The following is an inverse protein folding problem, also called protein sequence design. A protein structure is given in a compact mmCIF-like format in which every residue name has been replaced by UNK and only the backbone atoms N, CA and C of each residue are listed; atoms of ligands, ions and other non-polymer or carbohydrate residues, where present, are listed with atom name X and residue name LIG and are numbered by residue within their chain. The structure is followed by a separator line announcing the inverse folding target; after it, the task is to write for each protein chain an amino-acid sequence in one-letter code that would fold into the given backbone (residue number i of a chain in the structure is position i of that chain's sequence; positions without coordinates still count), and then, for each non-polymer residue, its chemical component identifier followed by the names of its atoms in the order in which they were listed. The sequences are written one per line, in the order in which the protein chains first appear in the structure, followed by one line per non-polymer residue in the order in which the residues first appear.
data_IF_457788468216
#
_entry.id   IF_457788468216
#
_cell.length_a   1.000
_cell.length_b   1.000
_cell.length_c   1.000
_cell.angle_alpha   90.00
_cell.angle_beta   90.00
_cell.angle_gamma   90.00
#
_symmetry.space_group_name_H-M   'P 1'
#
loop_
_entity.id
_entity.type
_entity.pdbx_description
1 polymer ?
2 non-polymer ?
3 non-polymer ?
4 non-polymer ?
5 non-polymer ?
6 water ?
#
# COMPACT_ATOMS: atom_id res chain seq x y z
N UNK A 1 14.72 -6.85 -9.36
CA UNK A 1 14.95 -5.55 -9.95
C UNK A 1 13.91 -4.57 -9.37
N UNK A 2 13.68 -3.53 -10.14
CA UNK A 2 12.82 -2.39 -9.71
C UNK A 2 11.43 -2.91 -9.42
N UNK A 3 10.83 -3.67 -10.32
CA UNK A 3 9.45 -4.14 -10.10
C UNK A 3 9.37 -5.04 -8.87
N UNK A 4 10.37 -5.91 -8.66
CA UNK A 4 10.26 -6.79 -7.48
C UNK A 4 10.42 -5.94 -6.22
N UNK A 5 11.24 -4.93 -6.30
CA UNK A 5 11.48 -4.03 -5.16
C UNK A 5 10.14 -3.39 -4.76
N UNK A 6 9.29 -3.06 -5.72
CA UNK A 6 7.98 -2.41 -5.37
C UNK A 6 7.19 -3.43 -4.55
N UNK A 7 7.21 -4.69 -4.96
CA UNK A 7 6.52 -5.78 -4.25
C UNK A 7 7.14 -5.95 -2.86
N UNK A 8 8.46 -5.97 -2.76
CA UNK A 8 9.13 -6.13 -1.45
C UNK A 8 8.65 -5.00 -0.51
N UNK A 9 8.75 -3.76 -0.98
CA UNK A 9 8.38 -2.60 -0.16
C UNK A 9 6.89 -2.69 0.24
N UNK A 10 6.00 -2.94 -0.70
CA UNK A 10 4.53 -3.05 -0.41
C UNK A 10 4.22 -4.17 0.60
N UNK A 11 5.03 -5.25 0.60
CA UNK A 11 4.89 -6.36 1.56
C UNK A 11 4.97 -5.91 3.02
N UNK A 12 5.73 -4.85 3.33
CA UNK A 12 5.84 -4.31 4.71
C UNK A 12 5.87 -2.79 4.63
N UNK A 13 4.88 -2.21 3.94
CA UNK A 13 4.97 -0.80 3.53
C UNK A 13 5.02 0.15 4.73
N UNK A 14 4.24 -0.10 5.78
CA UNK A 14 4.24 0.80 6.97
C UNK A 14 5.67 0.91 7.53
N UNK A 15 6.38 -0.21 7.72
CA UNK A 15 7.72 -0.17 8.36
C UNK A 15 8.71 0.49 7.39
N UNK A 16 8.70 0.09 6.11
CA UNK A 16 9.65 0.67 5.14
C UNK A 16 9.39 2.16 4.98
N UNK A 17 8.13 2.57 4.86
CA UNK A 17 7.77 3.99 4.69
C UNK A 17 8.31 4.79 5.88
N UNK A 18 8.07 4.33 7.10
CA UNK A 18 8.53 5.05 8.31
C UNK A 18 10.07 5.08 8.30
N UNK A 19 10.73 3.92 8.06
CA UNK A 19 12.21 3.82 8.11
C UNK A 19 12.82 4.76 7.07
N UNK A 20 12.31 4.78 5.83
CA UNK A 20 12.94 5.61 4.77
C UNK A 20 12.65 7.09 5.03
N UNK A 21 11.42 7.41 5.45
CA UNK A 21 11.13 8.82 5.70
C UNK A 21 11.95 9.31 6.90
N UNK A 22 12.17 8.49 7.94
CA UNK A 22 13.06 8.91 9.04
C UNK A 22 14.48 9.04 8.55
N UNK A 23 14.91 8.14 7.64
CA UNK A 23 16.28 8.25 7.10
C UNK A 23 16.41 9.59 6.39
N UNK A 24 15.36 10.01 5.66
CA UNK A 24 15.38 11.29 4.92
C UNK A 24 15.52 12.43 5.94
N UNK A 25 14.64 12.42 6.94
CA UNK A 25 14.62 13.56 7.91
C UNK A 25 15.88 13.65 8.76
N UNK A 26 16.55 12.52 9.03
CA UNK A 26 17.81 12.47 9.82
C UNK A 26 19.02 12.86 8.95
N UNK A 27 18.97 12.54 7.66
CA UNK A 27 20.05 12.90 6.73
C UNK A 27 19.98 14.40 6.46
N UNK A 28 18.78 14.94 6.36
CA UNK A 28 18.55 16.34 5.94
C UNK A 28 17.69 17.03 7.00
N UNK A 29 18.24 17.30 8.20
CA UNK A 29 17.37 17.79 9.28
C UNK A 29 16.67 19.11 8.95
N UNK A 30 17.23 19.90 8.03
CA UNK A 30 16.59 21.18 7.64
C UNK A 30 15.26 20.90 6.93
N UNK A 31 15.00 19.68 6.44
CA UNK A 31 13.74 19.32 5.74
C UNK A 31 12.57 19.30 6.72
N UNK A 32 12.80 19.13 8.02
CA UNK A 32 11.75 19.22 9.07
C UNK A 32 11.10 20.62 8.97
N UNK A 33 11.72 21.58 8.29
CA UNK A 33 11.23 22.99 8.30
C UNK A 33 9.96 23.06 7.47
N UNK A 34 9.71 22.04 6.63
CA UNK A 34 8.41 21.78 5.97
C UNK A 34 7.40 21.17 6.96
N UNK A 35 7.85 20.75 8.16
CA UNK A 35 7.08 19.97 9.16
C UNK A 35 7.42 20.49 10.58
N UNK A 36 7.00 21.71 10.86
CA UNK A 36 7.13 22.34 12.21
C UNK A 36 6.93 21.31 13.35
N UNK A 37 5.77 20.66 13.41
CA UNK A 37 5.32 19.59 14.34
C UNK A 37 6.41 18.51 14.62
N UNK A 38 7.37 18.31 13.73
CA UNK A 38 8.31 17.17 13.82
C UNK A 38 9.55 17.52 14.66
N UNK A 39 9.81 18.82 14.84
CA UNK A 39 10.99 19.37 15.59
C UNK A 39 11.01 18.80 17.00
N UNK A 40 12.21 18.46 17.50
CA UNK A 40 12.47 18.02 18.89
C UNK A 40 11.85 16.69 19.26
N UNK A 41 11.67 15.81 18.27
CA UNK A 41 11.05 14.47 18.45
C UNK A 41 12.05 13.41 17.98
N UNK A 42 12.28 12.38 18.78
CA UNK A 42 13.11 11.23 18.34
C UNK A 42 12.30 10.43 17.33
N UNK A 43 12.93 9.46 16.65
CA UNK A 43 12.19 8.59 15.72
C UNK A 43 10.96 7.90 16.34
N UNK A 44 11.11 7.23 17.50
CA UNK A 44 10.05 6.36 18.07
C UNK A 44 8.84 7.22 18.44
N UNK A 45 9.09 8.49 18.78
CA UNK A 45 8.06 9.52 19.07
C UNK A 45 7.38 9.92 17.75
N UNK A 46 8.16 10.34 16.71
CA UNK A 46 7.58 10.69 15.38
C UNK A 46 6.61 9.57 14.98
N UNK A 47 7.03 8.32 15.16
CA UNK A 47 6.24 7.13 14.77
C UNK A 47 4.93 7.14 15.57
N UNK A 48 4.91 7.82 16.72
CA UNK A 48 3.72 7.92 17.61
C UNK A 48 2.73 9.02 17.17
N UNK A 49 3.16 9.94 16.29
CA UNK A 49 2.40 11.16 15.89
C UNK A 49 1.57 10.87 14.63
N UNK A 50 0.28 11.10 14.76
CA UNK A 50 -0.73 10.83 13.72
C UNK A 50 -0.33 11.47 12.38
N UNK A 51 0.04 12.75 12.31
CA UNK A 51 0.26 13.40 10.98
C UNK A 51 1.46 12.69 10.35
N UNK A 52 2.36 12.14 11.17
CA UNK A 52 3.56 11.47 10.63
C UNK A 52 3.20 10.10 10.02
N UNK A 53 2.60 9.21 10.82
CA UNK A 53 2.13 7.89 10.36
C UNK A 53 1.27 8.06 9.12
N UNK A 54 0.30 8.97 9.22
CA UNK A 54 -0.64 9.22 8.10
C UNK A 54 0.13 9.68 6.87
N UNK A 55 0.91 10.77 6.97
CA UNK A 55 1.61 11.34 5.78
C UNK A 55 2.45 10.22 5.17
N UNK A 56 3.29 9.65 6.01
CA UNK A 56 4.36 8.73 5.58
C UNK A 56 3.72 7.58 4.79
N UNK A 57 2.63 7.00 5.28
CA UNK A 57 1.94 5.90 4.54
C UNK A 57 1.41 6.43 3.20
N UNK A 58 0.79 7.61 3.14
CA UNK A 58 0.18 8.08 1.87
C UNK A 58 1.30 8.37 0.87
N UNK A 59 2.42 8.89 1.36
CA UNK A 59 3.61 9.17 0.51
C UNK A 59 4.01 7.87 -0.19
N UNK A 60 4.15 6.80 0.56
CA UNK A 60 4.77 5.56 0.02
C UNK A 60 3.70 4.81 -0.74
N UNK A 61 2.43 4.92 -0.30
CA UNK A 61 1.31 4.31 -1.09
C UNK A 61 1.37 4.90 -2.51
N UNK A 62 1.46 6.22 -2.62
CA UNK A 62 1.40 6.89 -3.94
C UNK A 62 2.73 6.74 -4.66
N UNK A 63 3.86 6.81 -3.95
CA UNK A 63 5.16 6.60 -4.65
C UNK A 63 5.21 5.19 -5.27
N UNK A 64 4.70 4.16 -4.61
CA UNK A 64 4.77 2.77 -5.13
C UNK A 64 3.89 2.69 -6.38
N UNK A 65 2.76 3.41 -6.40
CA UNK A 65 1.89 3.46 -7.61
C UNK A 65 2.64 4.14 -8.76
N UNK A 66 3.28 5.25 -8.47
CA UNK A 66 4.00 6.00 -9.51
C UNK A 66 5.11 5.05 -10.03
N UNK A 67 5.80 4.39 -9.13
CA UNK A 67 6.88 3.45 -9.53
C UNK A 67 6.29 2.35 -10.39
N UNK A 68 5.16 1.80 -10.01
CA UNK A 68 4.47 0.69 -10.71
C UNK A 68 4.04 1.11 -12.12
N UNK A 69 3.61 2.36 -12.31
CA UNK A 69 3.11 2.83 -13.61
C UNK A 69 4.30 3.23 -14.52
N UNK A 70 5.51 3.32 -13.98
CA UNK A 70 6.72 3.76 -14.73
C UNK A 70 7.08 2.69 -15.76
N UNK A 71 7.67 3.14 -16.83
CA UNK A 71 8.40 2.23 -17.79
C UNK A 71 9.88 2.44 -17.60
N UNK A 72 10.64 1.36 -17.34
CA UNK A 72 12.10 1.48 -17.19
C UNK A 72 12.46 2.68 -16.28
N UNK A 73 11.76 2.79 -15.15
CA UNK A 73 12.09 3.80 -14.11
C UNK A 73 11.74 5.24 -14.52
N UNK A 74 10.91 5.41 -15.56
CA UNK A 74 10.50 6.74 -16.11
C UNK A 74 9.02 6.85 -15.78
N UNK A 75 8.68 7.76 -14.83
CA UNK A 75 7.28 7.94 -14.43
C UNK A 75 6.45 8.56 -15.55
N UNK A 76 5.14 8.29 -15.51
CA UNK A 76 4.12 8.97 -16.34
C UNK A 76 4.15 10.45 -16.06
N UNK A 77 4.13 11.24 -17.13
CA UNK A 77 4.01 12.70 -17.05
C UNK A 77 2.76 13.04 -16.21
N UNK A 78 1.68 12.25 -16.34
CA UNK A 78 0.41 12.53 -15.60
C UNK A 78 0.69 12.43 -14.09
N UNK A 79 1.57 11.52 -13.68
CA UNK A 79 1.83 11.27 -12.24
C UNK A 79 2.62 12.47 -11.71
N UNK A 80 3.50 12.99 -12.54
CA UNK A 80 4.26 14.22 -12.23
C UNK A 80 3.28 15.41 -12.12
N UNK A 81 2.38 15.59 -13.06
CA UNK A 81 1.40 16.72 -13.04
C UNK A 81 0.62 16.64 -11.71
N UNK A 82 0.11 15.43 -11.38
CA UNK A 82 -0.72 15.19 -10.18
C UNK A 82 0.07 15.58 -8.94
N UNK A 83 1.35 15.19 -8.82
CA UNK A 83 2.12 15.57 -7.61
C UNK A 83 2.25 17.11 -7.54
N UNK A 84 2.54 17.79 -8.65
CA UNK A 84 2.84 19.24 -8.66
C UNK A 84 1.59 19.97 -8.17
N UNK A 85 0.42 19.52 -8.63
CA UNK A 85 -0.88 20.22 -8.45
C UNK A 85 -1.52 19.88 -7.10
N UNK A 86 -0.86 19.08 -6.25
CA UNK A 86 -1.33 18.87 -4.84
C UNK A 86 -1.15 20.17 -4.01
N UNK A 87 -2.22 20.79 -3.49
CA UNK A 87 -2.14 22.07 -2.70
C UNK A 87 -1.11 21.99 -1.56
N UNK A 88 -1.00 20.82 -0.92
CA UNK A 88 -0.09 20.57 0.25
C UNK A 88 1.39 20.71 -0.15
N UNK A 89 1.71 20.51 -1.43
CA UNK A 89 3.10 20.63 -1.94
C UNK A 89 3.40 22.04 -2.48
N UNK A 90 2.57 23.04 -2.16
CA UNK A 90 2.74 24.42 -2.68
C UNK A 90 4.15 24.96 -2.34
N UNK A 91 4.62 24.74 -1.12
CA UNK A 91 5.91 25.28 -0.68
C UNK A 91 7.12 24.49 -1.17
N UNK A 92 6.94 23.47 -2.01
CA UNK A 92 8.02 22.47 -2.26
C UNK A 92 8.77 22.73 -3.58
N UNK A 93 10.04 22.34 -3.64
CA UNK A 93 10.83 22.42 -4.88
C UNK A 93 11.31 21.02 -5.22
N UNK A 94 11.87 20.86 -6.41
CA UNK A 94 12.35 19.50 -6.80
C UNK A 94 13.42 19.04 -5.81
N UNK A 95 14.16 19.98 -5.20
CA UNK A 95 15.19 19.68 -4.18
C UNK A 95 14.63 18.82 -3.05
N UNK A 96 13.38 19.03 -2.66
CA UNK A 96 12.80 18.24 -1.55
C UNK A 96 12.75 16.77 -1.97
N UNK A 97 12.35 16.51 -3.20
CA UNK A 97 12.12 15.15 -3.74
C UNK A 97 13.46 14.49 -4.02
N UNK A 98 14.43 15.25 -4.52
CA UNK A 98 15.80 14.74 -4.82
C UNK A 98 16.40 14.17 -3.52
N UNK A 99 16.30 14.93 -2.42
CA UNK A 99 16.79 14.50 -1.10
C UNK A 99 16.02 13.27 -0.60
N UNK A 100 14.72 13.21 -0.73
CA UNK A 100 14.03 11.97 -0.34
C UNK A 100 14.67 10.77 -1.03
N UNK A 101 14.87 10.91 -2.32
CA UNK A 101 15.33 9.74 -3.10
C UNK A 101 16.79 9.42 -2.75
N UNK A 102 17.63 10.42 -2.50
CA UNK A 102 19.03 10.18 -2.06
C UNK A 102 18.95 9.33 -0.79
N UNK A 103 18.07 9.71 0.13
CA UNK A 103 17.98 8.96 1.40
C UNK A 103 17.45 7.54 1.16
N UNK A 104 16.47 7.40 0.28
CA UNK A 104 15.89 6.08 -0.08
C UNK A 104 17.00 5.17 -0.66
N UNK A 105 17.76 5.69 -1.60
CA UNK A 105 18.85 4.89 -2.24
C UNK A 105 19.88 4.45 -1.21
N UNK A 106 20.33 5.37 -0.36
CA UNK A 106 21.31 5.09 0.72
C UNK A 106 20.74 4.01 1.63
N UNK A 107 19.48 4.14 2.02
CA UNK A 107 18.78 3.12 2.83
C UNK A 107 18.84 1.74 2.16
N UNK A 108 18.53 1.68 0.87
CA UNK A 108 18.55 0.40 0.16
C UNK A 108 19.98 -0.16 0.11
N UNK A 109 20.97 0.69 -0.15
CA UNK A 109 22.41 0.24 -0.19
C UNK A 109 22.77 -0.41 1.16
N UNK A 110 22.37 0.23 2.26
CA UNK A 110 22.76 -0.16 3.63
C UNK A 110 21.98 -1.39 4.11
N UNK A 111 20.86 -1.72 3.50
CA UNK A 111 20.02 -2.87 3.93
C UNK A 111 20.74 -4.20 3.62
N UNK A 112 20.30 -5.28 4.26
CA UNK A 112 20.84 -6.62 3.94
C UNK A 112 20.37 -7.15 2.58
N UNK A 113 19.48 -6.44 1.91
CA UNK A 113 18.62 -7.01 0.85
C UNK A 113 19.04 -6.59 -0.55
N UNK A 114 18.66 -7.41 -1.52
CA UNK A 114 19.10 -7.27 -2.93
C UNK A 114 18.23 -6.24 -3.65
N UNK A 115 17.96 -5.06 -3.03
CA UNK A 115 17.29 -3.96 -3.77
C UNK A 115 18.14 -3.55 -4.97
N UNK A 116 17.44 -3.10 -6.01
CA UNK A 116 18.07 -2.59 -7.24
C UNK A 116 18.28 -1.08 -7.02
N UNK A 117 19.24 -0.71 -6.18
CA UNK A 117 19.39 0.69 -5.73
C UNK A 117 19.69 1.61 -6.92
N UNK A 118 20.36 1.10 -7.94
CA UNK A 118 20.65 1.97 -9.11
C UNK A 118 19.37 2.34 -9.86
N UNK A 119 18.41 1.43 -9.96
CA UNK A 119 17.09 1.66 -10.60
C UNK A 119 16.34 2.71 -9.78
N UNK A 120 16.39 2.62 -8.44
CA UNK A 120 15.74 3.64 -7.59
C UNK A 120 16.40 4.99 -7.77
N UNK A 121 17.72 5.03 -7.91
CA UNK A 121 18.46 6.28 -8.14
C UNK A 121 17.96 6.90 -9.46
N UNK A 122 17.84 6.12 -10.53
CA UNK A 122 17.34 6.64 -11.82
C UNK A 122 15.87 7.11 -11.66
N UNK A 123 15.04 6.30 -11.02
CA UNK A 123 13.61 6.61 -10.79
C UNK A 123 13.61 7.98 -10.11
N UNK A 124 14.42 8.22 -9.07
CA UNK A 124 14.42 9.53 -8.35
C UNK A 124 14.75 10.70 -9.26
N UNK A 125 15.78 10.55 -10.10
CA UNK A 125 16.21 11.63 -11.01
C UNK A 125 15.14 11.80 -12.09
N UNK A 126 14.51 10.71 -12.55
CA UNK A 126 13.54 10.77 -13.66
C UNK A 126 12.29 11.47 -13.09
N UNK A 127 11.90 11.17 -11.83
CA UNK A 127 10.75 11.83 -11.20
C UNK A 127 11.02 13.33 -11.01
N UNK A 128 12.22 13.68 -10.57
CA UNK A 128 12.59 15.11 -10.40
C UNK A 128 12.47 15.81 -11.76
N UNK A 129 12.94 15.19 -12.83
CA UNK A 129 12.89 15.81 -14.18
C UNK A 129 11.44 16.02 -14.61
N UNK A 130 10.60 15.00 -14.41
CA UNK A 130 9.16 15.05 -14.75
C UNK A 130 8.48 16.16 -13.93
N UNK A 131 8.81 16.23 -12.65
CA UNK A 131 8.15 17.25 -11.79
C UNK A 131 8.51 18.64 -12.33
N UNK A 132 9.76 18.87 -12.69
CA UNK A 132 10.19 20.15 -13.28
C UNK A 132 9.36 20.43 -14.54
N UNK A 133 9.28 19.45 -15.46
CA UNK A 133 8.54 19.59 -16.75
C UNK A 133 7.05 19.90 -16.49
N UNK A 134 6.48 19.40 -15.39
CA UNK A 134 5.06 19.59 -15.04
C UNK A 134 4.88 20.87 -14.22
N UNK A 135 5.97 21.56 -13.88
CA UNK A 135 5.86 22.93 -13.35
C UNK A 135 6.33 23.08 -11.92
N UNK A 136 6.99 22.10 -11.31
CA UNK A 136 7.48 22.31 -9.93
C UNK A 136 8.73 23.21 -10.00
N UNK A 137 8.87 24.16 -9.08
CA UNK A 137 10.05 25.08 -9.06
C UNK A 137 11.27 24.29 -8.58
N UNK B 1 -12.92 2.01 -13.52
CA UNK B 1 -13.24 0.57 -13.54
C UNK B 1 -12.35 -0.17 -12.57
N UNK B 2 -12.23 -1.48 -12.81
CA UNK B 2 -11.51 -2.40 -11.90
C UNK B 2 -10.07 -1.91 -11.65
N UNK B 3 -9.31 -1.58 -12.71
CA UNK B 3 -7.89 -1.14 -12.55
C UNK B 3 -7.79 0.13 -11.72
N UNK B 4 -8.65 1.12 -12.00
CA UNK B 4 -8.62 2.38 -11.22
C UNK B 4 -8.99 2.05 -9.78
N UNK B 5 -9.92 1.13 -9.54
CA UNK B 5 -10.31 0.73 -8.16
C UNK B 5 -9.10 0.19 -7.39
N UNK B 6 -8.26 -0.63 -8.06
CA UNK B 6 -7.04 -1.09 -7.38
C UNK B 6 -6.20 0.14 -6.99
N UNK B 7 -6.09 1.13 -7.86
CA UNK B 7 -5.30 2.34 -7.61
C UNK B 7 -5.95 3.09 -6.41
N UNK B 8 -7.27 3.21 -6.40
CA UNK B 8 -7.97 3.92 -5.27
C UNK B 8 -7.64 3.24 -3.93
N UNK B 9 -7.89 1.93 -3.87
CA UNK B 9 -7.64 1.11 -2.68
C UNK B 9 -6.17 1.22 -2.28
N UNK B 10 -5.26 1.07 -3.22
CA UNK B 10 -3.82 1.17 -2.89
C UNK B 10 -3.47 2.54 -2.30
N UNK B 11 -4.15 3.62 -2.75
CA UNK B 11 -3.75 4.97 -2.33
C UNK B 11 -3.96 5.15 -0.84
N UNK B 12 -4.90 4.41 -0.25
CA UNK B 12 -5.19 4.52 1.21
C UNK B 12 -5.37 3.10 1.73
N UNK B 13 -4.38 2.24 1.50
CA UNK B 13 -4.64 0.79 1.66
C UNK B 13 -4.98 0.40 3.09
N UNK B 14 -4.21 0.92 4.03
CA UNK B 14 -4.41 0.63 5.47
C UNK B 14 -5.87 0.93 5.85
N UNK B 15 -6.38 2.08 5.43
CA UNK B 15 -7.71 2.54 5.88
C UNK B 15 -8.76 1.68 5.24
N UNK B 16 -8.67 1.49 3.92
CA UNK B 16 -9.67 0.65 3.22
C UNK B 16 -9.61 -0.79 3.74
N UNK B 17 -8.39 -1.36 3.92
CA UNK B 17 -8.25 -2.75 4.39
C UNK B 17 -8.98 -2.93 5.72
N UNK B 18 -8.73 -2.04 6.66
CA UNK B 18 -9.40 -2.17 7.98
C UNK B 18 -10.91 -2.03 7.82
N UNK B 19 -11.35 -1.01 7.12
CA UNK B 19 -12.80 -0.73 6.90
C UNK B 19 -13.50 -1.92 6.25
N UNK B 20 -12.91 -2.53 5.21
CA UNK B 20 -13.60 -3.63 4.51
C UNK B 20 -13.54 -4.89 5.38
N UNK B 21 -12.39 -5.18 6.00
CA UNK B 21 -12.24 -6.36 6.85
C UNK B 21 -13.23 -6.24 8.03
N UNK B 22 -13.37 -5.07 8.61
CA UNK B 22 -14.43 -4.84 9.65
C UNK B 22 -15.83 -5.09 9.08
N UNK B 23 -16.13 -4.66 7.85
CA UNK B 23 -17.48 -4.90 7.26
C UNK B 23 -17.68 -6.40 7.14
N UNK B 24 -16.62 -7.13 6.76
CA UNK B 24 -16.66 -8.61 6.69
C UNK B 24 -16.98 -9.21 8.08
N UNK B 25 -16.21 -8.85 9.09
CA UNK B 25 -16.29 -9.46 10.44
C UNK B 25 -17.66 -9.15 11.04
N UNK B 26 -18.19 -7.95 10.73
CA UNK B 26 -19.49 -7.54 11.31
C UNK B 26 -20.66 -8.22 10.55
N UNK B 27 -20.52 -8.37 9.23
CA UNK B 27 -21.54 -9.03 8.39
C UNK B 27 -21.58 -10.52 8.75
N UNK B 28 -20.44 -11.14 9.07
CA UNK B 28 -20.40 -12.59 9.31
C UNK B 28 -19.70 -12.88 10.61
N UNK B 29 -20.37 -12.65 11.75
CA UNK B 29 -19.70 -12.81 13.02
C UNK B 29 -19.03 -14.16 13.29
N UNK B 30 -19.55 -15.27 12.75
CA UNK B 30 -18.90 -16.61 12.83
C UNK B 30 -17.52 -16.60 12.20
N UNK B 31 -17.27 -15.70 11.26
CA UNK B 31 -15.92 -15.63 10.64
C UNK B 31 -14.91 -15.13 11.69
N UNK B 32 -15.38 -14.34 12.65
CA UNK B 32 -14.53 -13.69 13.68
C UNK B 32 -13.98 -14.74 14.67
N UNK B 33 -14.18 -16.06 14.40
CA UNK B 33 -13.50 -17.27 15.00
C UNK B 33 -12.10 -17.51 14.43
N UNK B 34 -11.94 -17.65 13.11
CA UNK B 34 -10.61 -17.73 12.45
C UNK B 34 -9.66 -16.67 13.04
N UNK B 35 -10.20 -15.71 13.82
CA UNK B 35 -9.47 -14.53 14.37
C UNK B 35 -9.72 -14.43 15.89
N UNK B 36 -9.10 -15.34 16.65
CA UNK B 36 -9.41 -15.52 18.10
C UNK B 36 -9.01 -14.27 18.93
N UNK B 37 -7.98 -13.54 18.49
CA UNK B 37 -7.42 -12.31 19.12
C UNK B 37 -8.40 -11.14 19.03
N UNK B 38 -9.37 -11.20 18.10
CA UNK B 38 -10.24 -10.06 17.73
C UNK B 38 -11.57 -10.14 18.48
N UNK B 39 -11.84 -11.28 19.09
CA UNK B 39 -13.11 -11.57 19.80
C UNK B 39 -13.23 -10.55 20.96
N UNK B 40 -14.42 -9.98 21.13
CA UNK B 40 -14.72 -9.09 22.28
C UNK B 40 -14.22 -7.66 22.10
N UNK B 41 -13.95 -7.22 20.88
CA UNK B 41 -13.36 -5.89 20.59
C UNK B 41 -14.24 -5.20 19.57
N UNK B 42 -14.55 -3.91 19.83
CA UNK B 42 -15.31 -3.06 18.89
C UNK B 42 -14.42 -2.68 17.70
N UNK B 43 -14.99 -2.00 16.69
CA UNK B 43 -14.21 -1.55 15.51
C UNK B 43 -13.08 -0.62 15.95
N UNK B 44 -13.32 0.32 16.89
CA UNK B 44 -12.25 1.28 17.30
C UNK B 44 -11.21 0.57 18.20
N UNK B 45 -11.57 -0.46 18.99
CA UNK B 45 -10.55 -1.21 19.78
C UNK B 45 -9.71 -2.06 18.79
N UNK B 46 -10.32 -2.56 17.71
CA UNK B 46 -9.51 -3.33 16.68
C UNK B 46 -8.61 -2.33 15.98
N UNK B 47 -9.14 -1.15 15.56
CA UNK B 47 -8.32 -0.15 14.82
C UNK B 47 -7.18 0.41 15.68
N UNK B 48 -7.28 0.33 17.00
CA UNK B 48 -6.18 0.85 17.85
C UNK B 48 -5.04 -0.18 17.93
N UNK B 49 -5.32 -1.45 17.64
CA UNK B 49 -4.27 -2.50 17.78
C UNK B 49 -3.41 -2.48 16.52
N UNK B 50 -2.13 -2.09 16.65
CA UNK B 50 -1.14 -2.06 15.54
C UNK B 50 -1.23 -3.38 14.75
N UNK B 51 -1.42 -4.51 15.42
CA UNK B 51 -1.42 -5.84 14.76
C UNK B 51 -2.65 -6.04 13.88
N UNK B 52 -3.77 -5.43 14.22
CA UNK B 52 -4.96 -5.57 13.36
C UNK B 52 -4.66 -4.88 12.02
N UNK B 53 -4.16 -3.64 12.09
CA UNK B 53 -3.85 -2.83 10.92
C UNK B 53 -2.78 -3.50 10.09
N UNK B 54 -1.81 -4.14 10.76
CA UNK B 54 -0.68 -4.86 10.08
C UNK B 54 -1.24 -6.07 9.31
N UNK B 55 -1.96 -6.98 9.98
CA UNK B 55 -2.63 -8.14 9.34
C UNK B 55 -3.46 -7.68 8.15
N UNK B 56 -4.34 -6.70 8.37
CA UNK B 56 -5.34 -6.39 7.32
C UNK B 56 -4.62 -5.77 6.12
N UNK B 57 -3.64 -4.92 6.34
CA UNK B 57 -3.00 -4.23 5.23
C UNK B 57 -2.26 -5.30 4.38
N UNK B 58 -1.66 -6.29 5.04
CA UNK B 58 -0.85 -7.29 4.31
C UNK B 58 -1.79 -8.20 3.53
N UNK B 59 -2.98 -8.43 4.04
CA UNK B 59 -4.02 -9.21 3.36
C UNK B 59 -4.40 -8.46 2.08
N UNK B 60 -4.74 -7.18 2.22
CA UNK B 60 -5.26 -6.39 1.10
C UNK B 60 -4.14 -6.14 0.10
N UNK B 61 -2.90 -5.99 0.54
CA UNK B 61 -1.73 -5.85 -0.36
C UNK B 61 -1.68 -7.06 -1.29
N UNK B 62 -1.72 -8.28 -0.76
CA UNK B 62 -1.67 -9.47 -1.62
C UNK B 62 -2.91 -9.53 -2.52
N UNK B 63 -4.09 -9.22 -1.99
CA UNK B 63 -5.32 -9.16 -2.80
C UNK B 63 -5.13 -8.18 -3.98
N UNK B 64 -4.56 -6.99 -3.77
CA UNK B 64 -4.35 -6.01 -4.86
C UNK B 64 -3.31 -6.56 -5.88
N UNK B 65 -2.30 -7.30 -5.42
CA UNK B 65 -1.31 -7.88 -6.35
C UNK B 65 -2.04 -8.90 -7.23
N UNK B 66 -2.86 -9.75 -6.62
CA UNK B 66 -3.65 -10.77 -7.35
C UNK B 66 -4.58 -10.07 -8.33
N UNK B 67 -5.26 -9.04 -7.91
CA UNK B 67 -6.16 -8.29 -8.79
C UNK B 67 -5.39 -7.62 -9.94
N UNK B 68 -4.22 -7.06 -9.70
CA UNK B 68 -3.48 -6.27 -10.70
C UNK B 68 -2.93 -7.27 -11.73
N UNK B 69 -2.64 -8.50 -11.29
CA UNK B 69 -2.06 -9.50 -12.23
C UNK B 69 -3.19 -10.19 -12.99
N UNK B 70 -4.45 -9.99 -12.59
CA UNK B 70 -5.59 -10.67 -13.25
C UNK B 70 -5.78 -10.07 -14.65
N UNK B 71 -6.37 -10.86 -15.53
CA UNK B 71 -6.80 -10.44 -16.88
C UNK B 71 -8.31 -10.50 -16.89
N UNK B 72 -8.98 -9.39 -17.20
CA UNK B 72 -10.46 -9.39 -17.29
C UNK B 72 -11.05 -10.02 -16.01
N UNK B 73 -10.46 -9.72 -14.88
CA UNK B 73 -10.99 -10.10 -13.52
C UNK B 73 -10.87 -11.61 -13.29
N UNK B 74 -9.96 -12.27 -14.03
CA UNK B 74 -9.66 -13.71 -13.86
C UNK B 74 -8.24 -13.78 -13.32
N UNK B 75 -8.10 -14.26 -12.07
CA UNK B 75 -6.80 -14.29 -11.44
C UNK B 75 -5.96 -15.41 -12.09
N UNK B 76 -4.66 -15.21 -12.01
CA UNK B 76 -3.69 -16.26 -12.40
C UNK B 76 -3.84 -17.50 -11.50
N UNK B 77 -3.77 -18.67 -12.10
CA UNK B 77 -3.76 -19.98 -11.38
C UNK B 77 -2.62 -20.01 -10.35
N UNK B 78 -1.45 -19.45 -10.67
CA UNK B 78 -0.28 -19.40 -9.76
C UNK B 78 -0.68 -18.65 -8.48
N UNK B 79 -1.39 -17.53 -8.66
CA UNK B 79 -1.84 -16.69 -7.52
C UNK B 79 -2.82 -17.49 -6.65
N UNK B 80 -3.75 -18.21 -7.26
CA UNK B 80 -4.75 -19.02 -6.50
C UNK B 80 -3.96 -20.05 -5.71
N UNK B 81 -2.99 -20.70 -6.36
CA UNK B 81 -2.14 -21.74 -5.72
C UNK B 81 -1.50 -21.13 -4.48
N UNK B 82 -0.88 -19.94 -4.62
CA UNK B 82 -0.16 -19.25 -3.52
C UNK B 82 -1.12 -19.12 -2.33
N UNK B 83 -2.33 -18.65 -2.59
CA UNK B 83 -3.28 -18.46 -1.45
C UNK B 83 -3.64 -19.81 -0.82
N UNK B 84 -3.83 -20.86 -1.63
CA UNK B 84 -4.21 -22.21 -1.11
C UNK B 84 -3.07 -22.77 -0.24
N UNK B 85 -1.82 -22.66 -0.72
CA UNK B 85 -0.62 -23.26 -0.09
C UNK B 85 -0.27 -22.56 1.22
N UNK B 86 -0.56 -21.25 1.34
CA UNK B 86 -0.15 -20.44 2.51
C UNK B 86 -0.51 -21.17 3.81
N UNK B 87 0.47 -21.33 4.71
CA UNK B 87 0.29 -21.96 6.06
C UNK B 87 -0.88 -21.30 6.81
N UNK B 88 -0.98 -19.97 6.74
CA UNK B 88 -2.07 -19.27 7.48
C UNK B 88 -3.43 -19.65 6.87
N UNK B 89 -3.47 -20.20 5.64
CA UNK B 89 -4.78 -20.54 5.02
C UNK B 89 -5.10 -22.02 5.14
N UNK B 90 -4.32 -22.77 5.96
CA UNK B 90 -4.49 -24.24 6.17
C UNK B 90 -5.96 -24.61 6.40
N UNK B 91 -6.57 -24.00 7.40
CA UNK B 91 -7.98 -24.29 7.76
C UNK B 91 -8.93 -23.32 7.10
N UNK B 92 -9.13 -23.43 5.79
CA UNK B 92 -10.09 -22.56 5.05
C UNK B 92 -10.81 -23.31 3.92
N UNK B 93 -12.04 -22.88 3.64
CA UNK B 93 -12.78 -23.32 2.44
C UNK B 93 -12.99 -22.10 1.56
N UNK B 94 -13.49 -22.30 0.35
CA UNK B 94 -13.74 -21.17 -0.58
C UNK B 94 -14.79 -20.23 0.05
N UNK B 95 -15.68 -20.75 0.90
CA UNK B 95 -16.79 -19.91 1.40
C UNK B 95 -16.26 -18.79 2.27
N UNK B 96 -15.10 -19.02 2.89
CA UNK B 96 -14.35 -17.99 3.65
C UNK B 96 -14.11 -16.80 2.71
N UNK B 97 -13.50 -17.03 1.55
CA UNK B 97 -13.14 -16.00 0.55
C UNK B 97 -14.41 -15.39 -0.07
N UNK B 98 -15.42 -16.24 -0.34
CA UNK B 98 -16.69 -15.80 -0.96
C UNK B 98 -17.33 -14.73 -0.05
N UNK B 99 -17.40 -15.03 1.26
CA UNK B 99 -17.98 -14.08 2.25
C UNK B 99 -17.17 -12.78 2.27
N UNK B 100 -15.86 -12.85 2.28
CA UNK B 100 -15.04 -11.62 2.22
C UNK B 100 -15.43 -10.79 0.99
N UNK B 101 -15.61 -11.45 -0.19
CA UNK B 101 -15.89 -10.67 -1.41
C UNK B 101 -17.29 -10.12 -1.39
N UNK B 102 -18.24 -10.86 -0.81
CA UNK B 102 -19.63 -10.31 -0.67
C UNK B 102 -19.54 -9.03 0.16
N UNK B 103 -18.85 -9.05 1.31
CA UNK B 103 -18.72 -7.87 2.21
C UNK B 103 -18.02 -6.74 1.45
N UNK B 104 -17.00 -7.06 0.64
CA UNK B 104 -16.22 -6.06 -0.10
C UNK B 104 -17.13 -5.35 -1.12
N UNK B 105 -17.90 -6.16 -1.85
CA UNK B 105 -18.86 -5.63 -2.85
C UNK B 105 -19.93 -4.77 -2.17
N UNK B 106 -20.46 -5.25 -1.06
CA UNK B 106 -21.51 -4.49 -0.31
C UNK B 106 -20.89 -3.18 0.15
N UNK B 107 -19.67 -3.21 0.64
CA UNK B 107 -18.95 -1.98 1.09
C UNK B 107 -18.83 -1.00 -0.08
N UNK B 108 -18.41 -1.49 -1.27
CA UNK B 108 -18.19 -0.61 -2.43
C UNK B 108 -19.53 0.03 -2.83
N UNK B 109 -20.60 -0.75 -2.88
CA UNK B 109 -21.96 -0.29 -3.29
C UNK B 109 -22.47 0.76 -2.28
N UNK B 110 -22.13 0.66 -1.01
CA UNK B 110 -22.65 1.57 0.07
C UNK B 110 -21.78 2.83 0.14
N UNK B 111 -20.58 2.82 -0.43
CA UNK B 111 -19.66 3.99 -0.40
C UNK B 111 -20.21 5.06 -1.35
N UNK B 112 -19.80 6.30 -1.17
CA UNK B 112 -20.28 7.34 -2.10
C UNK B 112 -19.60 7.23 -3.46
N UNK B 113 -18.70 6.25 -3.62
CA UNK B 113 -17.66 6.26 -4.67
C UNK B 113 -18.00 5.36 -5.85
N UNK B 114 -17.45 5.71 -7.01
CA UNK B 114 -17.74 5.04 -8.31
C UNK B 114 -16.84 3.81 -8.49
N UNK B 115 -16.79 2.97 -7.48
CA UNK B 115 -16.15 1.64 -7.57
C UNK B 115 -16.92 0.82 -8.61
N UNK B 116 -16.22 0.00 -9.35
CA UNK B 116 -16.86 -0.90 -10.36
C UNK B 116 -17.26 -2.17 -9.59
N UNK B 117 -18.31 -2.11 -8.80
CA UNK B 117 -18.67 -3.22 -7.88
C UNK B 117 -19.01 -4.50 -8.66
N UNK B 118 -19.58 -4.42 -9.87
CA UNK B 118 -19.87 -5.66 -10.66
C UNK B 118 -18.55 -6.37 -11.00
N UNK B 119 -17.49 -5.61 -11.33
CA UNK B 119 -16.17 -6.23 -11.63
C UNK B 119 -15.62 -6.94 -10.41
N UNK B 120 -15.77 -6.37 -9.21
CA UNK B 120 -15.24 -7.02 -7.99
C UNK B 120 -16.05 -8.26 -7.70
N UNK B 121 -17.34 -8.22 -7.96
CA UNK B 121 -18.22 -9.39 -7.68
C UNK B 121 -17.68 -10.53 -8.56
N UNK B 122 -17.45 -10.21 -9.83
CA UNK B 122 -16.94 -11.19 -10.84
C UNK B 122 -15.55 -11.67 -10.41
N UNK B 123 -14.64 -10.76 -10.08
CA UNK B 123 -13.28 -11.10 -9.59
C UNK B 123 -13.36 -12.07 -8.41
N UNK B 124 -14.24 -11.79 -7.42
CA UNK B 124 -14.42 -12.72 -6.31
C UNK B 124 -14.91 -14.10 -6.74
N UNK B 125 -15.86 -14.16 -7.69
CA UNK B 125 -16.44 -15.44 -8.12
C UNK B 125 -15.31 -16.19 -8.81
N UNK B 126 -14.53 -15.43 -9.57
CA UNK B 126 -13.44 -16.06 -10.34
C UNK B 126 -12.31 -16.51 -9.42
N UNK B 127 -11.96 -15.78 -8.39
CA UNK B 127 -10.94 -16.19 -7.41
C UNK B 127 -11.47 -17.41 -6.68
N UNK B 128 -12.72 -17.41 -6.17
CA UNK B 128 -13.31 -18.61 -5.53
C UNK B 128 -13.18 -19.84 -6.45
N UNK B 129 -13.48 -19.66 -7.74
CA UNK B 129 -13.36 -20.81 -8.68
C UNK B 129 -11.88 -21.21 -8.78
N UNK B 130 -11.00 -20.22 -8.93
CA UNK B 130 -9.55 -20.48 -9.12
C UNK B 130 -9.00 -21.13 -7.84
N UNK B 131 -9.48 -20.73 -6.66
CA UNK B 131 -9.04 -21.39 -5.41
C UNK B 131 -9.45 -22.87 -5.43
N UNK B 132 -10.72 -23.15 -5.77
CA UNK B 132 -11.25 -24.52 -5.90
C UNK B 132 -10.35 -25.32 -6.83
N UNK B 133 -10.06 -24.74 -8.00
CA UNK B 133 -9.23 -25.40 -9.04
C UNK B 133 -7.82 -25.64 -8.52
N UNK B 134 -7.28 -24.79 -7.63
CA UNK B 134 -5.90 -24.95 -7.13
C UNK B 134 -5.90 -25.80 -5.85
N UNK B 135 -7.07 -26.32 -5.44
CA UNK B 135 -7.16 -27.40 -4.43
C UNK B 135 -7.81 -27.00 -3.12
N UNK B 136 -8.40 -25.81 -3.04
CA UNK B 136 -9.05 -25.40 -1.77
C UNK B 136 -10.37 -26.15 -1.61
N UNK B 137 -10.73 -26.47 -0.36
CA UNK B 137 -12.00 -27.18 -0.04
C UNK B 137 -13.15 -26.18 -0.17
X LIG C 1 1.08 15.95 1.94
X LIG C 1 2.33 12.62 -1.23
X LIG C 1 6.93 14.07 -0.90
X LIG C 1 5.64 17.46 2.37
X LIG C 1 1.05 14.94 1.07
X LIG C 1 -0.08 14.13 0.77
X LIG C 1 0.29 13.18 -0.12
X LIG C 1 1.63 13.39 -0.37
X LIG C 1 -0.56 12.10 -0.78
X LIG C 1 -1.47 14.26 1.32
X LIG C 1 -1.71 13.06 2.23
X LIG C 1 -2.92 13.23 3.10
X LIG C 1 -3.58 14.31 3.05
X LIG C 1 -3.26 12.29 3.85
X LIG C 1 3.72 12.77 -1.39
X LIG C 1 4.45 11.90 -2.26
X LIG C 1 5.77 12.28 -2.18
X LIG C 1 5.77 13.42 -1.21
X LIG C 1 3.89 10.77 -3.09
X LIG C 1 7.00 11.75 -2.90
X LIG C 1 7.00 10.86 -3.91
X LIG C 1 6.97 15.11 0.02
X LIG C 1 8.14 15.72 0.42
X LIG C 1 7.82 16.69 1.36
X LIG C 1 6.39 16.66 1.52
X LIG C 1 9.55 15.34 -0.10
X LIG C 1 8.76 17.59 2.07
X LIG C 1 10.09 17.52 1.96
X LIG C 1 4.24 17.33 2.52
X LIG C 1 3.47 18.16 3.48
X LIG C 1 2.18 17.73 3.38
X LIG C 1 2.19 16.65 2.32
X LIG C 1 4.06 19.23 4.37
X LIG C 1 0.97 18.21 4.13
X LIG C 1 1.24 18.36 5.63
X LIG C 1 1.76 17.09 6.29
X LIG C 1 1.14 16.57 7.24
X LIG C 1 2.83 16.59 5.91
X LIG C 1 2.09 14.45 0.36
X LIG C 1 4.51 13.66 -0.76
X LIG C 1 5.91 15.66 0.68
X LIG C 1 3.43 16.46 1.87
X LIG C 1 3.91 15.15 0.59
X LIG D 1 -0.57 1.35 -10.82
X LIG D 1 -1.76 1.77 -11.49
X LIG D 1 -0.87 0.42 -9.65
X LIG D 1 0.19 0.36 -8.69
X LIG D 1 -2.13 0.83 -8.96
X LIG D 1 -2.97 -0.30 -8.72
X LIG E 1 17.45 10.80 -7.21
X LIG E 1 17.88 12.12 -6.89
X LIG E 1 18.57 9.80 -7.11
X LIG E 1 19.78 10.44 -7.56
X LIG E 1 18.72 9.25 -5.70
X LIG E 1 18.07 10.08 -4.75
X LIG F 1 14.65 23.70 -16.85
X LIG F 1 14.62 22.58 -17.74
X LIG F 1 13.44 23.71 -15.94
X LIG F 1 13.19 25.04 -15.48
X LIG F 1 12.19 23.15 -16.60
X LIG F 1 12.42 21.89 -17.22
X LIG G 1 6.62 13.62 2.49
X LIG G 1 6.20 13.75 3.77
X LIG G 1 7.06 14.03 4.83
X LIG G 1 4.78 13.60 4.20
X LIG G 1 4.39 12.20 4.68
X LIG G 1 2.97 12.28 5.20
X LIG G 1 2.73 13.36 6.14
X LIG G 1 2.08 13.40 4.83
X LIG G 1 0.58 13.25 4.91
X LIG G 1 2.59 14.49 3.92
X LIG G 1 3.83 14.06 3.16
X LIG H 1 13.17 -4.70 -13.44
X LIG H 1 14.21 -3.88 -12.97
X LIG H 1 11.89 -4.13 -13.16
X LIG H 1 13.31 -4.87 -14.85
X LIG H 1 13.26 -5.96 -12.80
X LIG I 1 15.68 17.85 16.34
X LIG I 1 14.67 18.91 16.32
X LIG I 1 15.69 17.19 17.62
X LIG I 1 16.99 18.41 16.11
X LIG I 1 15.35 16.90 15.31
X LIG J 1 -2.99 -14.24 7.15
X LIG J 1 -3.64 -12.85 2.43
X LIG J 1 -8.39 -14.13 2.68
X LIG J 1 -7.54 -15.87 7.13
X LIG J 1 -2.86 -13.71 5.85
X LIG J 1 -1.67 -13.07 5.43
X LIG J 1 -1.82 -12.67 4.13
X LIG J 1 -3.10 -13.09 3.72
X LIG J 1 -0.82 -11.93 3.28
X LIG J 1 -0.45 -12.85 6.30
X LIG J 1 -0.55 -11.43 6.79
X LIG J 1 0.27 -11.28 8.05
X LIG J 1 -0.19 -10.60 8.99
X LIG J 1 1.37 -11.86 8.18
X LIG J 1 -5.02 -13.06 2.11
X LIG J 1 -5.65 -12.64 0.88
X LIG J 1 -6.99 -12.98 0.90
X LIG J 1 -7.15 -13.65 2.23
X LIG J 1 -4.99 -11.94 -0.25
X LIG J 1 -8.08 -12.83 -0.11
X LIG J 1 -7.78 -12.55 -1.44
X LIG J 1 -8.63 -14.70 3.94
X LIG J 1 -9.86 -15.19 4.42
X LIG J 1 -9.63 -15.70 5.70
X LIG J 1 -8.21 -15.52 5.96
X LIG J 1 -11.18 -15.13 3.66
X LIG J 1 -10.61 -16.27 6.66
X LIG J 1 -11.94 -16.17 6.55
X LIG J 1 -6.22 -15.50 7.42
X LIG J 1 -5.68 -15.78 8.76
X LIG J 1 -4.40 -15.32 8.77
X LIG J 1 -4.19 -14.80 7.43
X LIG J 1 -6.44 -16.44 9.90
X LIG J 1 -3.38 -15.29 9.92
X LIG J 1 -3.93 -14.70 11.26
X LIG J 1 -3.35 -13.41 11.85
X LIG J 1 -2.13 -13.20 12.14
X LIG J 1 -4.17 -12.49 12.10
X LIG J 1 -3.75 -13.72 4.77
X LIG J 1 -5.94 -13.67 2.84
X LIG J 1 -7.66 -14.90 4.88
X LIG J 1 -5.31 -14.94 6.62
X LIG J 1 -5.63 -14.46 4.75
X LIG K 1 -20.92 -22.27 8.38
X LIG K 1 -20.38 -21.10 7.99
X LIG K 1 -21.22 -19.87 7.89
X LIG K 1 -18.89 -21.00 7.69
X LIG K 1 -18.44 -19.67 7.02
X LIG K 1 -17.75 -19.81 5.65
X LIG K 1 -16.30 -19.81 5.61
X LIG K 1 -17.02 -21.05 5.36
X LIG K 1 -16.95 -21.57 3.94
X LIG K 1 -16.90 -22.08 6.44
X LIG K 1 -18.33 -22.24 6.96
X LIG L 1 -12.59 5.88 -8.69
X LIG L 1 -13.00 5.69 -10.03
X LIG L 1 -13.04 4.69 -7.87
X LIG L 1 -11.94 3.80 -7.69
X LIG L 1 -13.63 5.06 -6.53
X LIG L 1 -13.79 6.48 -6.40
X LIG M 1 2.10 -19.73 -0.48
X LIG M 1 2.49 -20.56 -1.56
X LIG M 1 3.30 -19.25 0.31
X LIG M 1 3.35 -19.93 1.56
X LIG M 1 3.32 -17.75 0.53
X LIG M 1 4.19 -17.10 -0.40
X LIG N 1 -8.85 -11.97 7.53
X LIG N 1 -7.66 -11.72 7.19
X LIG N 1 -7.26 -11.88 5.84
X LIG N 1 -6.60 -11.37 8.22
X LIG N 1 -6.40 -9.88 8.54
X LIG N 1 -5.24 -9.66 9.53
X LIG N 1 -5.33 -10.37 10.79
X LIG N 1 -4.27 -10.73 9.84
X LIG N 1 -2.87 -10.40 10.35
X LIG N 1 -4.44 -12.10 9.23
X LIG N 1 -5.24 -12.00 7.94
X LIG O 1 -10.68 7.10 2.30
X LIG O 1 -10.01 8.09 3.11
X LIG O 1 -11.86 7.68 1.72
X LIG O 1 -11.06 5.97 3.11
X LIG O 1 -9.79 6.66 1.24
#
# INVERSE_FOLDING_TARGET
GFKQDIATLRGDLRTYAQDIFLAFLNKYPDEKRNFKNYVGKSDQELKSMAKFGDHTEKVFNLMMEVADRATDCVPLASDASTLVQMKQHSGLTTGNFEKLFVALVEYMRASGQSFDSQSWDRFGKNLVSALSSAGMK
GFKQDIATLRGDLRTYAQDIFLAFLNKYPDEKRNFKNYVGKSDQELKSMAKFGDHTEKVFNLMMEVADRATDCVPLASDASTLVQMKQHSGLTTGNFEKLFVALVEYMRASGQSFDSQSWDRFGKNLVSALSSAGMK
HEM CHA CHB CHC CHD C1A C2A C3A C4A CMA CAA CBA CGA O1A O2A C1B C2B C3B C4B CMB CAB CBB C1C C2C C3C C4C CMC CAC CBC C1D C2D C3D C4D CMD CAD CBD CGD O1D O2D NA NB NC ND FE
GOL C1 O1 C2 O2 C3 O3
GOL C1 O1 C2 O2 C3 O3
GOL C1 O1 C2 O2 C3 O3
GHI C2 C1 C C3 C9 C8 O C6 C7 C5 C4
SO4 S O1 O2 O3 O4
SO4 S O1 O2 O3 O4
HEM CHA CHB CHC CHD C1A C2A C3A C4A CMA CAA CBA CGA O1A O2A C1B C2B C3B C4B CMB CAB CBB C1C C2C C3C C4C CMC CAC CBC C1D C2D C3D C4D CMD CAD CBD CGD O1D O2D NA NB NC ND FE
GHI C2 C1 C C3 C9 C8 O C6 C7 C5 C4
GOL C1 O1 C2 O2 C3 O3
GOL C1 O1 C2 O2 C3 O3
GHI C2 C1 C C3 C9 C8 O C6 C7 C5 C4
SO4 S O1 O2 O3 O4
#
